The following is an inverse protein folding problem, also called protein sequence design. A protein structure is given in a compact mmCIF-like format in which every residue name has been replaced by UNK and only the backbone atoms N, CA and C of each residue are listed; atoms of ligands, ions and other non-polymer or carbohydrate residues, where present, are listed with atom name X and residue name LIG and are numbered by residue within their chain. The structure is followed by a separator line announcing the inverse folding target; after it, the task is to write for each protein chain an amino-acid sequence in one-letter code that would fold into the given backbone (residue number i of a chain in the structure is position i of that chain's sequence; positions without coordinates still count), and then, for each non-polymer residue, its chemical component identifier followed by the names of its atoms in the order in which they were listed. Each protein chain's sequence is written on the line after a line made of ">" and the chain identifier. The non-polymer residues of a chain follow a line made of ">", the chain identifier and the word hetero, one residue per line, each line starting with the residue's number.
data_IF_323589427077
#
_entry.id   IF_323589427077
#
_cell.length_a   1.000
_cell.length_b   1.000
_cell.length_c   1.000
_cell.angle_alpha   90.00
_cell.angle_beta   90.00
_cell.angle_gamma   90.00
#
_symmetry.space_group_name_H-M   'P 1'
#
loop_
_entity.id
_entity.type
_entity.pdbx_description
1 polymer ?
#
# COMPACT_ATOMS: atom_id res chain seq x y z
N UNK A 1 -4.27 -1.04 -8.78
CA UNK A 1 -5.39 -0.67 -8.43
C UNK A 1 -5.53 0.97 -7.73
N UNK A 2 -6.20 1.66 -7.75
CA UNK A 2 -5.38 2.71 -6.21
C UNK A 2 -6.69 2.23 -5.40
N UNK A 3 -5.83 2.70 -4.10
CA UNK A 3 -6.60 2.11 -3.20
C UNK A 3 -7.66 3.09 -2.45
N UNK A 4 -8.78 2.87 -1.42
CA UNK A 4 -9.85 3.84 -1.24
C UNK A 4 -10.28 3.12 0.12
N UNK A 5 -11.08 4.11 0.85
CA UNK A 5 -11.59 3.56 2.26
C UNK A 5 -12.96 3.48 1.88
N UNK A 6 -13.81 2.55 2.86
CA UNK A 6 -15.15 2.23 2.99
C UNK A 6 -15.83 3.28 4.05
N UNK A 7 -16.01 4.31 3.17
CA UNK A 7 -17.58 5.15 4.17
C UNK A 7 -18.51 4.63 4.65
N UNK A 8 -18.92 3.80 4.18
CA UNK A 8 -20.16 3.03 4.76
C UNK A 8 -19.99 2.02 5.87
N UNK A 9 -18.62 1.63 6.67
CA UNK A 9 -18.23 1.19 7.95
C UNK A 9 -18.64 -0.49 7.61
N UNK A 10 -18.82 -1.26 6.79
CA UNK A 10 -19.24 -2.86 6.70
C UNK A 10 -18.46 -3.45 6.64
N UNK A 11 -17.37 -2.89 5.69
CA UNK A 11 -16.01 -3.81 5.88
C UNK A 11 -15.69 -4.38 6.97
N UNK A 12 -15.01 -5.69 7.92
CA UNK A 12 -14.55 -6.04 9.08
C UNK A 12 -13.04 -5.95 8.21
N UNK A 13 -12.34 -5.25 9.79
CA UNK A 13 -11.02 -5.55 9.74
C UNK A 13 -10.64 -7.64 9.11
N UNK A 14 -9.64 -7.33 8.17
CA UNK A 14 -9.18 -8.32 7.62
C UNK A 14 -9.99 -8.44 5.93
N UNK A 15 -10.79 -7.83 5.63
CA UNK A 15 -11.71 -7.53 4.75
C UNK A 15 -11.73 -6.92 3.83
N UNK A 16 -11.68 -7.17 2.09
CA UNK A 16 -11.57 -5.79 1.38
C UNK A 16 -12.53 -6.08 0.41
N UNK A 17 -13.00 -4.75 -0.02
CA UNK A 17 -14.21 -5.10 -1.40
C UNK A 17 -13.25 -4.65 -2.97
N UNK A 18 -13.58 -5.75 -3.54
CA UNK A 18 -12.98 -5.29 -5.00
C UNK A 18 -13.85 -5.48 -6.45
N UNK A 19 -14.00 -4.75 -7.21
CA UNK A 19 -14.89 -5.13 -8.46
C UNK A 19 -14.01 -4.38 -9.23
N UNK A 20 -13.93 -5.40 -10.68
CA UNK A 20 -13.02 -4.95 -11.31
C UNK A 20 -13.73 -4.86 -12.90
N UNK A 21 -13.16 -4.01 -13.89
CA UNK A 21 -13.55 -4.60 -15.28
C UNK A 21 -13.40 -5.09 -16.15
N UNK A 22 -14.00 -6.13 -16.30
CA UNK A 22 -13.31 -7.94 -17.12
C UNK A 22 -12.63 -7.61 -17.80
N UNK A 23 -12.52 -6.64 -19.18
CA UNK A 23 -11.47 -6.36 -19.71
C UNK A 23 -10.18 -5.58 -19.98
N UNK A 24 -9.45 -5.73 -19.74
CA UNK A 24 -8.28 -5.53 -19.10
C UNK A 24 -7.65 -4.71 -20.49
N UNK A 25 -8.33 -4.80 -21.65
CA UNK A 25 -8.02 -4.02 -22.88
C UNK A 25 -8.47 -2.89 -22.89
N UNK A 26 -9.79 -2.43 -22.09
CA UNK A 26 -10.60 -1.35 -22.00
C UNK A 26 -9.94 -0.07 -21.27
N UNK A 27 -9.04 0.96 -21.77
CA UNK A 27 -8.75 1.28 -20.79
C UNK A 27 -9.35 3.41 -20.80
N UNK A 28 -10.74 2.88 -21.33
CA UNK A 28 -11.91 3.83 -20.87
C UNK A 28 -13.41 3.26 -20.84
N UNK A 29 -13.47 2.52 -19.55
CA UNK A 29 -14.89 1.65 -20.00
C UNK A 29 -16.15 2.32 -19.51
N UNK A 30 -17.05 1.96 -19.98
CA UNK A 30 -18.19 2.97 -19.95
C UNK A 30 -19.07 2.15 -18.79
N UNK A 31 -20.20 2.84 -18.30
CA UNK A 31 -20.53 2.51 -17.04
C UNK A 31 -21.54 0.97 -17.52
N UNK A 32 -21.57 0.57 -18.77
CA UNK A 32 -22.08 -0.55 -19.15
C UNK A 32 -20.83 -1.64 -18.83
N UNK A 33 -19.97 -2.00 -18.67
CA UNK A 33 -19.02 -2.66 -19.51
C UNK A 33 -18.79 -3.45 -18.20
N UNK A 34 -18.51 -5.06 -18.58
CA UNK A 34 -19.00 -5.65 -17.75
C UNK A 34 -17.86 -5.62 -16.41
N UNK A 35 -18.39 -6.07 -15.81
CA UNK A 35 -17.97 -6.02 -14.06
C UNK A 35 -17.27 -7.94 -13.40
N UNK A 36 -16.35 -7.53 -12.49
CA UNK A 36 -16.37 -9.16 -11.98
C UNK A 36 -16.36 -8.52 -10.40
N UNK A 37 -16.91 -9.03 -9.71
CA UNK A 37 -16.65 -9.00 -8.07
C UNK A 37 -15.32 -9.97 -7.28
N UNK A 38 -14.76 -9.76 -6.79
CA UNK A 38 -14.48 -10.84 -6.26
C UNK A 38 -14.19 -11.34 -5.28
N UNK A 39 -14.10 -12.51 -4.87
CA UNK A 39 -14.64 -13.30 -3.50
C UNK A 39 -13.81 -14.41 -2.88
N UNK A 40 -13.80 -14.31 -1.94
CA UNK A 40 -12.69 -15.15 -1.23
C UNK A 40 -11.30 -14.49 -1.13
N UNK A 41 -10.54 -15.67 -0.83
CA UNK A 41 -8.87 -14.91 -0.58
C UNK A 41 -8.65 -14.80 -1.85
N UNK A 42 -7.49 -12.98 -1.32
CA UNK A 42 -6.99 -12.29 -2.18
C UNK A 42 -6.05 -11.69 -1.77
N UNK A 43 -4.46 -12.09 -2.32
CA UNK A 43 -3.24 -11.21 -2.26
C UNK A 43 -2.93 -9.73 -2.95
N UNK A 44 -2.94 -9.04 -1.61
CA UNK A 44 -2.46 -7.48 -2.07
C UNK A 44 -1.05 -7.13 -1.58
N UNK A 45 -0.41 -6.24 -2.66
CA UNK A 45 1.10 -5.46 -2.26
C UNK A 45 1.18 -4.86 -2.80
N UNK A 46 2.34 -3.52 -2.22
CA UNK A 46 2.41 -2.47 -2.42
C UNK A 46 3.57 -2.48 -3.15
N UNK A 47 4.09 -1.78 -4.19
CA UNK A 47 5.76 -1.61 -5.04
C UNK A 47 6.11 -0.38 -4.09
N UNK A 48 7.41 -0.10 -3.89
CA UNK A 48 8.58 -1.70 -3.17
C UNK A 48 8.34 -2.45 -2.28
N UNK A 49 7.96 -3.67 -2.13
CA UNK A 49 7.89 -4.75 -1.77
C UNK A 49 9.39 -5.11 -1.00
N UNK A 50 9.54 -5.20 0.49
CA UNK A 50 11.25 -5.45 0.87
C UNK A 50 10.55 -6.36 2.12
N UNK A 51 10.03 -6.72 2.85
CA UNK A 51 9.23 -7.81 3.71
C UNK A 51 8.40 -8.10 3.76
N UNK A 52 8.46 -9.83 3.93
CA UNK A 52 7.46 -10.40 3.71
C UNK A 52 6.05 -10.21 4.65
N UNK A 53 6.06 -9.24 5.28
CA UNK A 53 5.00 -8.61 6.01
C UNK A 53 4.09 -7.29 5.07
N UNK A 54 5.11 -6.85 4.04
CA UNK A 54 4.17 -6.21 3.11
C UNK A 54 3.62 -6.46 2.34
N UNK A 55 3.49 -8.23 2.19
CA UNK A 55 1.95 -8.78 1.26
C UNK A 55 1.36 -9.08 2.07
N UNK A 56 0.02 -8.63 1.77
CA UNK A 56 -1.15 -9.26 2.65
C UNK A 56 -2.19 -9.69 2.26
N UNK A 57 -2.56 -11.15 2.46
CA UNK A 57 -4.02 -11.86 2.46
C UNK A 57 -5.10 -11.51 3.32
N UNK A 58 -5.97 -11.04 1.96
CA UNK A 58 -7.15 -10.67 2.73
C UNK A 58 -8.75 -11.36 2.45
N UNK A 59 -9.64 -11.64 2.87
CA UNK A 59 -10.93 -12.10 2.29
C UNK A 59 -11.67 -10.86 1.78
N UNK A 60 -11.95 -10.85 0.54
CA UNK A 60 -12.41 -10.26 -0.67
C UNK A 60 -14.57 -10.72 -0.11
N UNK A 61 -15.11 -9.61 0.31
CA UNK A 61 -16.70 -9.73 0.24
C UNK A 61 -16.99 -8.72 -0.47
N UNK A 62 -18.29 -8.88 -0.91
CA UNK A 62 -19.36 -8.41 -1.91
C UNK A 62 -20.45 -8.16 -1.14
N UNK A 63 -20.15 -6.41 -1.23
CA UNK A 63 -21.38 -5.60 -0.63
C UNK A 63 -22.04 -4.05 -1.73
N UNK A 64 -23.37 -4.92 -1.19
CA UNK A 64 -24.00 -3.71 -2.56
C UNK A 64 -23.97 -2.62 -1.95
N UNK A 65 -23.89 -1.78 -1.04
CA UNK A 65 -23.46 -0.56 -1.55
C UNK A 65 -22.09 -0.15 -1.75
N UNK A 66 -21.53 -1.08 -2.34
CA UNK A 66 -20.35 -0.31 -2.54
C UNK A 66 -20.09 -0.78 -3.92
N UNK A 67 -20.94 -1.29 -4.78
CA UNK A 67 -21.10 -1.56 -6.09
C UNK A 67 -20.52 -0.59 -7.16
N UNK A 68 -21.01 0.91 -6.46
CA UNK A 68 -20.60 1.76 -7.62
C UNK A 68 -18.94 2.06 -7.93
N UNK A 69 -18.17 1.34 -6.15
CA UNK A 69 -16.56 1.44 -6.45
C UNK A 69 -16.39 0.74 -8.03
N UNK A 70 -16.01 0.66 -8.66
CA UNK A 70 -14.71 0.41 -9.71
C UNK A 70 -13.42 0.39 -10.06
N UNK A 71 -13.07 -0.65 -10.26
CA UNK A 71 -11.39 -0.57 -10.87
C UNK A 71 -10.63 0.03 -9.30
N UNK A 72 -10.97 0.31 -8.07
CA UNK A 72 -10.39 0.15 -6.67
C UNK A 72 -10.42 -0.51 -5.91
N UNK A 73 -9.44 -0.51 -4.96
CA UNK A 73 -9.66 -1.50 -3.96
C UNK A 73 -9.85 -1.05 -2.53
N UNK A 74 -10.98 -1.95 -2.29
CA UNK A 74 -11.75 -0.27 -0.70
C UNK A 74 -11.23 -1.54 0.27
N UNK A 75 -10.87 -0.69 1.59
CA UNK A 75 -10.08 -0.92 2.70
C UNK A 75 -11.35 -0.74 3.81
N UNK A 76 -11.38 -1.16 4.86
CA UNK A 76 -12.18 -1.25 5.99
C UNK A 76 -11.89 0.30 6.93
N UNK A 77 -12.67 0.74 7.58
CA UNK A 77 -11.92 1.99 8.44
C UNK A 77 -11.98 1.64 9.36
N UNK A 78 -12.29 0.74 9.84
CA UNK A 78 -11.66 -0.12 11.30
C UNK A 78 -11.11 -0.90 11.51
N UNK A 79 -10.65 -0.74 12.41
CA UNK A 79 -9.46 -1.91 12.83
C UNK A 79 -8.80 -1.61 14.04
N UNK A 80 -7.55 -2.73 14.27
CA UNK A 80 -6.46 -2.30 14.93
C UNK A 80 -5.47 -1.34 14.44
N UNK A 81 -5.13 -1.41 13.36
CA UNK A 81 -4.00 -1.07 12.17
C UNK A 81 -4.79 -0.80 10.94
N UNK A 82 -4.76 0.34 9.92
CA UNK A 82 -5.08 0.55 8.78
C UNK A 82 -4.31 -0.48 8.04
N UNK A 83 -5.31 -1.45 6.89
CA UNK A 83 -4.53 -2.29 5.91
C UNK A 83 -3.61 -1.72 4.87
N UNK A 84 -3.59 -0.63 4.69
CA UNK A 84 -3.18 0.26 3.78
C UNK A 84 -1.21 0.63 4.17
N UNK A 85 -1.25 0.94 5.70
CA UNK A 85 -0.02 1.24 6.37
C UNK A 85 0.80 0.04 6.03
N UNK A 86 -0.26 -1.81 6.91
CA UNK A 86 0.18 -2.74 6.89
C UNK A 86 1.40 -3.14 5.54
N UNK A 87 1.05 -2.47 4.54
CA UNK A 87 1.70 -3.07 3.16
C UNK A 87 2.71 -1.89 3.16
N UNK A 88 4.13 -2.14 3.44
CA UNK A 88 5.40 -1.01 3.33
C UNK A 88 4.92 0.23 3.49
N UNK A 89 4.18 1.00 4.37
CA UNK A 89 3.89 2.14 5.36
C UNK A 89 3.17 2.90 4.15
N UNK A 90 2.25 2.01 3.27
CA UNK A 90 1.00 2.82 2.13
C UNK A 90 0.05 3.93 3.12
N UNK A 91 -0.39 4.29 2.71
CA UNK A 91 -2.04 5.43 2.49
C UNK A 91 -2.50 5.54 1.20
N UNK A 92 -3.63 6.31 1.51
CA UNK A 92 -4.75 6.02 0.36
C UNK A 92 -4.80 7.95 -0.64
N UNK A 93 -3.46 8.70 -0.68
CA UNK A 93 -3.37 9.27 -1.12
C UNK A 93 -2.70 9.57 -2.51
N UNK A 94 -2.98 8.58 -3.46
CA UNK A 94 -2.72 8.04 -4.33
C UNK A 94 -2.27 6.59 -4.60
N UNK A 95 -1.58 5.93 -3.59
CA UNK A 95 -0.98 4.54 -3.53
C UNK A 95 -1.85 3.64 -4.40
N UNK A 96 -1.23 2.94 -5.35
CA UNK A 96 -1.36 1.68 -6.37
C UNK A 96 -0.76 0.44 -5.70
N UNK A 97 -1.94 -0.68 -5.37
CA UNK A 97 -1.99 -1.92 -4.93
C UNK A 97 -1.90 -3.08 -6.06
N UNK A 98 -0.92 -3.77 -6.30
CA UNK A 98 -1.11 -4.81 -7.01
C UNK A 98 -2.28 -6.09 -6.29
N UNK A 99 -2.90 -6.63 -6.47
CA UNK A 99 -4.45 -7.55 -6.54
C UNK A 99 -4.22 -8.55 -7.25
N UNK A 100 -4.54 -9.93 -6.48
CA UNK A 100 -3.60 -11.27 -7.12
C UNK A 100 -4.86 -11.95 -6.47
N UNK A 101 -5.66 -13.05 -7.30
CA UNK A 101 -6.71 -13.84 -7.05
C UNK A 101 -6.52 -14.93 -7.49
N UNK A 102 -5.67 -15.73 -8.10
CA UNK A 102 -5.04 -16.45 -8.67
C UNK A 102 -4.44 -17.76 -7.52
N UNK A 103 -5.27 -18.40 -7.23
CA UNK A 103 -5.70 -19.23 -5.94
C UNK A 103 -4.22 -19.74 -5.78
N UNK A 104 -3.21 -20.28 -6.79
CA UNK A 104 -2.19 -20.92 -7.19
C UNK A 104 -0.58 -20.26 -6.70
N UNK A 105 -1.48 -19.00 -6.65
CA UNK A 105 -0.11 -17.46 -5.81
C UNK A 105 -0.80 -16.98 -4.68
N UNK A 106 -1.59 -17.16 -4.11
CA UNK A 106 -2.12 -16.76 -2.67
C UNK A 106 -0.97 -17.39 -1.69
N UNK A 107 -0.52 -16.56 -0.60
CA UNK A 107 -0.07 -17.23 0.52
C UNK A 107 -0.44 -18.18 1.45
N UNK A 108 -0.72 -19.00 2.62
CA UNK A 108 -1.54 -19.69 3.31
C UNK A 108 -1.82 -18.78 4.58
N UNK A 109 -1.26 -17.65 5.20
CA UNK A 109 -1.11 -16.84 5.76
C UNK A 109 -0.24 -15.53 5.46
N UNK A 110 -0.62 -14.16 6.51
CA UNK A 110 0.26 -13.01 6.65
C UNK A 110 1.13 -13.16 7.51
N UNK A 111 2.61 -12.59 7.03
CA UNK A 111 3.89 -12.24 8.44
C UNK A 111 2.96 -11.27 8.92
N UNK A 112 4.19 -10.63 9.55
CA UNK A 112 3.80 -9.69 10.41
C UNK A 112 3.97 -8.34 10.14
N UNK A 113 3.37 -6.98 9.79
CA UNK A 113 4.07 -6.02 8.85
C UNK A 113 5.05 -5.12 10.11
N UNK A 114 6.40 -4.88 9.13
CA UNK A 114 7.20 -3.84 9.63
C UNK A 114 5.82 -2.32 10.12
N UNK A 115 6.53 -2.12 11.10
CA UNK A 115 6.30 -0.94 12.32
C UNK A 115 6.85 0.01 11.35
N UNK A 116 5.90 1.13 11.12
CA UNK A 116 5.75 2.78 10.22
C UNK A 116 5.81 3.71 11.17
N UNK A 117 6.02 3.79 12.23
CA UNK A 117 5.61 4.38 13.32
C UNK A 117 6.56 6.02 13.08
N UNK A 118 5.96 6.87 12.73
CA UNK A 118 6.83 8.21 12.63
C UNK A 118 7.34 8.73 13.67
N UNK A 119 8.26 8.93 13.68
CA UNK A 119 9.61 9.44 15.05
C UNK A 119 8.92 11.04 15.02
N UNK A 120 8.14 11.43 16.04
CA UNK A 120 7.40 12.69 16.36
C UNK A 120 8.83 13.83 16.46
N UNK A 121 9.09 13.91 15.35
CA UNK A 121 9.87 15.50 14.80
C UNK A 121 8.78 16.96 15.60
N UNK A 122 9.38 17.30 16.34
CA UNK A 122 8.83 18.50 16.91
C UNK A 122 8.09 19.09 15.97
N UNK A 123 6.87 20.09 15.56
CA UNK A 123 6.95 21.08 14.62
C UNK A 123 7.62 22.50 15.06
N UNK A 124 8.78 22.61 14.55
CA UNK A 124 9.51 23.91 14.45
C UNK A 124 8.80 25.08 13.87
N UNK A 125 8.22 25.93 14.13
CA UNK A 125 7.90 27.21 14.53
C UNK A 125 9.08 28.05 13.60
N UNK A 126 9.21 28.69 12.56
CA UNK A 126 10.23 29.00 11.99
C UNK A 126 9.72 30.46 11.23
N UNK A 127 10.56 31.59 12.01
CA UNK A 127 10.61 33.10 11.34
C UNK A 127 10.46 32.90 10.50
N UNK A 128 9.91 33.72 9.50
CA UNK A 128 9.40 34.62 8.55
C UNK A 128 10.82 34.71 8.11
N UNK A 129 12.02 35.65 8.80
CA UNK A 129 13.08 35.87 8.56
C UNK A 129 14.12 34.83 8.44
N UNK A 130 14.13 33.86 8.86
CA UNK A 130 14.76 32.73 8.93
C UNK A 130 14.39 31.53 7.87
N UNK A 131 13.38 31.99 7.41
CA UNK A 131 13.00 30.44 6.31
C UNK A 131 14.33 30.70 4.97
N UNK A 132 14.41 31.48 4.27
CA UNK A 132 15.50 31.24 3.54
C UNK A 132 16.85 30.45 3.83
N UNK A 133 17.01 30.97 5.00
CA UNK A 133 18.28 29.79 5.81
C UNK A 133 17.94 28.59 5.94
N UNK A 134 16.63 28.52 6.84
CA UNK A 134 16.17 27.12 7.11
C UNK A 134 15.96 26.38 5.44
N UNK A 135 15.75 26.74 4.31
CA UNK A 135 15.37 26.62 3.05
C UNK A 135 16.96 25.79 2.66
N UNK A 136 18.13 26.96 2.75
CA UNK A 136 19.47 26.32 2.42
C UNK A 136 19.70 25.48 3.37
N UNK A 137 19.40 25.25 4.40
CA UNK A 137 19.81 23.90 4.89
C UNK A 137 19.19 22.53 5.06
N UNK A 138 17.84 22.61 4.60
CA UNK A 138 17.01 21.76 4.14
C UNK A 138 17.89 21.21 3.09
N UNK A 139 17.90 21.64 2.14
CA UNK A 139 18.21 21.40 0.39
C UNK A 139 19.66 20.50 0.59
N UNK A 140 20.95 21.50 1.33
CA UNK A 140 22.16 20.96 1.74
C UNK A 140 21.94 19.09 2.51
N UNK A 141 21.07 19.40 3.60
CA UNK A 141 21.08 18.25 4.15
C UNK A 141 20.26 17.29 3.20
N UNK A 142 19.40 17.21 2.26
CA UNK A 142 19.19 16.60 1.49
C UNK A 142 19.87 16.04 0.71
N UNK A 143 20.55 16.76 -0.18
CA UNK A 143 21.72 16.17 -1.03
C UNK A 143 22.57 15.42 -0.39
N UNK A 144 22.81 15.69 1.19
CA UNK A 144 23.85 14.64 2.04
C UNK A 144 23.15 13.28 1.99
N UNK A 145 21.82 13.34 2.24
CA UNK A 145 21.21 12.59 2.90
C UNK A 145 20.35 11.62 1.90
N UNK A 146 20.17 11.52 0.46
CA UNK A 146 19.32 11.56 -0.36
C UNK A 146 20.62 9.87 -0.99
N UNK A 147 20.07 9.03 -0.36
CA UNK A 147 20.63 7.63 -0.30
C UNK A 147 19.72 6.21 -1.04
N UNK A 148 18.71 6.79 -0.88
CA UNK A 148 17.49 5.97 -0.97
C UNK A 148 18.03 4.53 -2.19
N UNK A 149 18.48 5.42 -3.38
CA UNK A 149 18.39 4.43 -4.26
C UNK A 149 19.60 3.58 -3.96
N UNK A 150 20.42 3.56 -3.60
CA UNK A 150 21.81 3.56 -3.02
C UNK A 150 21.49 1.98 -2.06
N UNK A 151 20.61 2.37 -0.88
CA UNK A 151 20.06 1.69 0.24
C UNK A 151 19.44 0.49 -0.52
N UNK A 152 18.55 1.19 -1.43
CA UNK A 152 17.66 -0.39 -2.62
C UNK A 152 18.35 -1.03 -2.92
N UNK A 153 19.31 -0.65 -3.65
CA UNK A 153 20.20 -1.99 -5.00
C UNK A 153 21.15 -2.55 -3.35
N UNK A 154 21.69 -2.03 -2.18
CA UNK A 154 22.38 -2.92 -1.40
C UNK A 154 21.53 -3.82 -0.80
N UNK A 155 20.11 -3.57 -0.70
CA UNK A 155 19.45 -4.49 -0.25
C UNK A 155 19.11 -5.79 -1.19
N UNK A 156 19.02 -5.35 -2.75
CA UNK A 156 18.54 -6.64 -3.40
C UNK A 156 19.95 -7.41 -3.72
N UNK A 157 21.09 -6.56 -3.90
CA UNK A 157 22.49 -7.87 -3.01
C UNK A 157 22.54 -8.11 -2.40
N UNK A 158 22.07 -7.98 -0.98
CA UNK A 158 22.07 -8.89 -0.25
C UNK A 158 21.21 -9.87 0.08
N UNK A 159 20.07 -9.86 -0.64
CA UNK A 159 18.85 -10.69 -0.70
C UNK A 159 19.56 -11.51 -1.77
N UNK A 160 20.22 -11.46 -2.64
CA UNK A 160 20.68 -12.17 -4.09
C UNK A 160 21.99 -13.09 -3.40
N UNK A 161 22.85 -12.72 -2.42
CA UNK A 161 23.85 -13.29 -2.08
C UNK A 161 23.65 -13.40 -0.82
N UNK A 162 22.77 -13.82 -0.18
CA UNK A 162 22.64 -14.71 1.65
C UNK A 162 20.59 -14.95 1.54
N UNK A 163 20.09 -14.82 0.65
CA UNK A 163 18.34 -14.71 0.76
C UNK A 163 17.71 -13.72 1.52
N UNK A 164 16.17 -13.71 1.27
CA UNK A 164 15.70 -12.80 1.34
C UNK A 164 15.44 -12.45 3.30
N UNK A 165 15.42 -13.32 3.86
CA UNK A 165 15.28 -13.72 5.22
C UNK A 165 16.96 -13.57 6.26
N UNK A 166 17.77 -13.16 5.24
CA UNK A 166 18.99 -13.09 6.14
C UNK A 166 19.34 -11.68 6.98
N UNK A 167 19.79 -12.02 8.13
CA UNK A 167 19.78 -10.96 9.21
C UNK A 167 21.61 -10.40 8.82
N UNK A 168 22.26 -11.06 7.81
CA UNK A 168 23.55 -10.43 7.55
C UNK A 168 23.59 -9.24 6.90
#
# INVERSE_FOLDING_TARGET
>A
MFGVMDETGQLQWGQIFVQCTRNIWLKTPSQSAAKIILKGKVMLTKNPCIVAGDVRVFEAVDIPELHHLVDVVVFPQHGPRPHPDEMAGSDLDGDEYSVIWDQKLIFEHNEPPLDFTKSTSGNKIIDEAQVDLEMRKFFVNYIKQDSIGSISNAFLVNADLYGITSEV
#
